data_IF_591734737308
#
_entry.id   IF_591734737308
#
_cell.length_a   1.000
_cell.length_b   1.000
_cell.length_c   1.000
_cell.angle_alpha   90.00
_cell.angle_beta   90.00
_cell.angle_gamma   90.00
#
_symmetry.space_group_name_H-M   'P 1'
#
loop_
_entity.id
_entity.type
_entity.pdbx_description
1 polymer ?
#
# COMPACT_ATOMS: atom_id res chain seq x y z
N UNK A 1 -6.76 10.10 12.39
CA UNK A 1 -5.84 8.68 11.45
C UNK A 1 -6.77 8.32 10.28
N UNK A 2 -6.23 8.67 8.84
CA UNK A 2 -6.74 7.80 8.19
C UNK A 2 -6.06 6.35 7.51
N UNK A 3 -7.05 5.72 7.26
CA UNK A 3 -6.83 4.29 6.63
C UNK A 3 -6.64 4.47 5.08
N UNK A 4 -5.93 4.13 3.85
CA UNK A 4 -5.76 4.40 2.78
C UNK A 4 -5.52 2.85 2.69
N UNK A 5 -6.50 1.89 2.17
CA UNK A 5 -6.53 0.73 1.30
C UNK A 5 -6.19 0.58 -0.07
N UNK A 6 -5.20 0.12 -0.17
CA UNK A 6 -5.26 -0.62 -1.71
C UNK A 6 -4.99 -1.85 -2.20
N UNK A 7 -6.24 -2.29 -3.40
CA UNK A 7 -6.32 -2.96 -3.38
C UNK A 7 -6.02 -3.60 -4.63
N UNK A 8 -4.91 -4.63 -4.78
CA UNK A 8 -3.65 -4.81 -5.76
C UNK A 8 -3.88 -5.93 -6.32
N UNK A 9 -3.77 -6.13 -7.67
CA UNK A 9 -4.12 -7.20 -8.33
C UNK A 9 -2.59 -7.71 -9.03
N UNK A 10 -2.08 -8.94 -8.96
CA UNK A 10 -0.84 -9.23 -9.85
C UNK A 10 -0.79 -10.52 -11.22
N UNK A 11 0.23 -10.77 -11.56
CA UNK A 11 -0.18 -11.02 -12.97
C UNK A 11 -0.34 -12.49 -11.88
N UNK A 12 -0.66 -14.10 -11.98
CA UNK A 12 -0.76 -15.55 -11.56
C UNK A 12 1.23 -16.12 -11.40
N UNK A 13 1.27 -16.43 -10.69
CA UNK A 13 2.66 -17.19 -10.60
C UNK A 13 3.88 -15.79 -10.10
N UNK A 14 3.25 -15.02 -9.89
CA UNK A 14 4.16 -13.76 -8.82
C UNK A 14 4.43 -13.35 -7.77
N UNK A 15 3.71 -14.40 -7.48
CA UNK A 15 3.75 -14.06 -5.79
C UNK A 15 4.93 -14.03 -4.69
N UNK A 16 5.62 -14.97 -4.98
CA UNK A 16 7.12 -14.80 -4.32
C UNK A 16 7.70 -13.94 -4.60
N UNK A 17 8.06 -12.78 -5.84
CA UNK A 17 8.54 -12.06 -6.34
C UNK A 17 7.94 -10.76 -5.46
N UNK A 18 6.60 -10.74 -5.77
CA UNK A 18 5.44 -9.32 -5.33
C UNK A 18 5.62 -9.38 -3.82
N UNK A 19 6.13 -10.42 -2.98
CA UNK A 19 5.83 -10.55 -1.43
C UNK A 19 7.43 -10.02 -1.05
N UNK A 20 7.96 -9.88 -1.63
CA UNK A 20 9.38 -9.29 -1.48
C UNK A 20 9.87 -7.88 -1.45
N UNK A 21 9.21 -7.65 -3.01
CA UNK A 21 9.06 -6.26 -3.52
C UNK A 21 8.36 -5.21 -2.40
N UNK A 22 6.88 -5.98 -2.24
CA UNK A 22 5.92 -5.22 -1.45
C UNK A 22 6.24 -4.35 0.14
N UNK A 23 6.99 -5.61 0.70
CA UNK A 23 7.70 -5.40 1.68
C UNK A 23 8.90 -4.54 1.97
N UNK A 24 9.93 -4.39 0.29
CA UNK A 24 10.90 -3.86 0.51
C UNK A 24 10.55 -2.41 0.15
N UNK A 25 9.63 -2.30 -0.71
CA UNK A 25 8.72 -1.14 -0.69
C UNK A 25 8.17 -0.47 0.20
N UNK A 26 7.73 -0.94 1.18
CA UNK A 26 7.10 -0.90 2.43
C UNK A 26 8.09 -0.14 3.28
N UNK A 27 8.86 -0.89 3.81
CA UNK A 27 10.06 -0.55 5.01
C UNK A 27 10.76 -0.07 4.67
N UNK A 28 11.82 0.32 3.17
CA UNK A 28 12.43 1.06 2.64
C UNK A 28 11.77 2.95 1.99
N UNK A 29 10.68 2.87 1.95
CA UNK A 29 9.95 3.88 1.37
C UNK A 29 8.87 4.39 1.73
N UNK A 30 7.90 3.87 1.87
CA UNK A 30 6.68 4.30 2.75
C UNK A 30 6.89 4.59 4.05
N UNK A 31 7.59 4.28 4.62
CA UNK A 31 7.97 4.18 6.26
C UNK A 31 8.56 5.31 6.45
N UNK A 32 9.11 5.87 5.20
CA UNK A 32 9.72 7.53 5.66
C UNK A 32 8.87 8.52 5.05
N UNK A 33 7.70 8.41 4.73
CA UNK A 33 7.33 9.17 4.45
C UNK A 33 6.50 10.20 5.51
N UNK A 34 6.10 11.38 5.59
CA UNK A 34 5.68 12.51 6.70
C UNK A 34 4.05 11.80 6.93
N UNK A 35 3.74 12.18 8.31
CA UNK A 35 2.82 10.78 8.53
C UNK A 35 2.07 9.68 8.65
N UNK A 36 3.36 8.75 8.26
CA UNK A 36 2.96 7.59 8.10
C UNK A 36 2.98 6.90 9.52
N UNK A 37 2.36 5.83 9.95
CA UNK A 37 1.68 5.22 10.96
C UNK A 37 1.74 3.76 10.82
N UNK A 38 1.83 3.39 10.05
CA UNK A 38 2.23 1.97 10.01
C UNK A 38 1.57 1.02 8.57
N UNK A 39 1.55 0.10 8.71
CA UNK A 39 1.09 -1.19 7.52
C UNK A 39 0.74 -2.09 7.86
N UNK A 40 -0.18 -2.52 7.04
CA UNK A 40 -0.46 -4.42 6.95
C UNK A 40 -0.66 -4.32 5.45
N UNK A 41 -0.13 -5.70 4.90
CA UNK A 41 -0.47 -5.86 4.10
C UNK A 41 -1.07 -7.42 3.66
N UNK A 42 -2.52 -8.29 3.34
CA UNK A 42 -2.73 -9.09 3.39
C UNK A 42 -3.24 -9.73 1.77
N UNK A 43 -2.52 -11.07 1.74
CA UNK A 43 -2.98 -11.90 0.53
C UNK A 43 -4.34 -12.36 0.58
N UNK A 44 -4.88 -12.36 -0.91
CA UNK A 44 -6.11 -12.96 -0.58
C UNK A 44 -6.36 -14.38 -0.65
N UNK A 45 -7.24 -14.74 0.01
CA UNK A 45 -6.99 -16.86 0.55
C UNK A 45 -7.65 -17.30 -0.93
N UNK A 46 -8.73 -16.59 -1.46
CA UNK A 46 -9.83 -17.39 -2.30
C UNK A 46 -9.11 -16.71 -3.88
N UNK A 47 -8.70 -15.60 -3.75
CA UNK A 47 -7.90 -15.16 -5.21
C UNK A 47 -6.16 -15.01 -4.54
N UNK A 48 -5.16 -15.68 -4.71
CA UNK A 48 -4.09 -15.44 -4.14
C UNK A 48 -2.62 -14.49 -4.87
N UNK A 49 -3.28 -14.32 -6.36
CA UNK A 49 -3.05 -12.81 -7.08
C UNK A 49 -3.86 -11.67 -6.65
N UNK A 50 -4.35 -11.46 -5.64
CA UNK A 50 -5.20 -10.30 -5.19
C UNK A 50 -4.39 -10.00 -3.43
N UNK A 51 -4.07 -8.57 -3.22
CA UNK A 51 -3.39 -8.07 -2.42
C UNK A 51 -4.59 -7.03 -1.58
N UNK A 52 -4.73 -7.00 0.13
CA UNK A 52 -4.83 -5.55 0.49
C UNK A 52 -3.82 -4.79 0.91
N UNK A 53 -3.23 -3.81 1.03
CA UNK A 53 -2.61 -2.84 1.44
C UNK A 53 -3.35 -2.06 2.27
N UNK A 54 -3.27 -1.95 3.64
CA UNK A 54 -3.48 -0.84 4.38
C UNK A 54 -2.36 -0.07 4.99
N UNK A 55 -2.66 1.31 4.60
CA UNK A 55 -1.40 2.07 5.04
C UNK A 55 -2.18 2.97 5.82
N UNK A 56 -1.70 3.36 7.15
CA UNK A 56 -2.24 4.16 8.19
C UNK A 56 -1.53 5.66 8.04
N UNK A 57 -1.98 6.62 7.97
CA UNK A 57 -1.84 8.17 7.64
C UNK A 57 -1.80 8.97 9.07
N UNK A 58 -1.45 9.66 9.78
CA UNK A 58 -1.69 10.86 10.46
C UNK A 58 -2.95 11.85 9.87
N UNK A 59 -3.09 11.99 8.66
CA UNK A 59 -3.84 12.99 7.86
C UNK A 59 -4.15 12.61 6.52
N UNK A 60 -5.05 12.75 6.14
CA UNK A 60 -5.43 12.66 4.42
C UNK A 60 -4.24 12.99 3.68
N UNK A 61 -4.24 14.63 3.62
CA UNK A 61 -3.10 14.86 2.84
C UNK A 61 -1.47 14.56 2.68
N UNK A 62 -1.02 13.75 3.66
CA UNK A 62 0.24 12.88 4.30
C UNK A 62 0.25 12.36 3.33
N UNK A 63 -0.78 11.06 2.21
CA UNK A 63 -0.90 10.54 1.51
C UNK A 63 -1.16 11.45 -0.01
N UNK A 64 -2.37 11.80 0.23
CA UNK A 64 -2.70 12.86 -1.25
C UNK A 64 -1.82 13.85 -2.00
N UNK A 65 -1.19 14.19 -0.96
CA UNK A 65 -0.34 15.36 -1.28
C UNK A 65 1.32 14.94 -1.07
N UNK A 66 1.12 14.68 0.49
CA UNK A 66 2.76 15.32 0.80
C UNK A 66 3.68 13.80 -0.01
N UNK A 67 2.75 12.73 -0.06
CA UNK A 67 3.72 11.29 -0.45
C UNK A 67 3.62 11.44 -1.76
N UNK A 68 2.04 11.23 -2.61
CA UNK A 68 1.82 11.06 -3.86
C UNK A 68 2.12 12.50 -4.64
N UNK A 69 2.52 13.73 -4.13
CA UNK A 69 3.37 14.55 -5.02
C UNK A 69 4.53 14.68 -4.66
N UNK A 70 5.16 14.08 -3.61
CA UNK A 70 6.70 14.00 -3.14
C UNK A 70 7.63 12.55 -3.98
N UNK A 71 8.97 12.94 -3.95
CA UNK A 71 9.67 11.94 -4.41
C UNK A 71 9.40 10.58 -4.32
N UNK A 72 9.38 10.46 -3.45
CA UNK A 72 8.79 9.07 -1.98
C UNK A 72 7.76 8.19 -3.23
N UNK A 73 7.45 8.88 -3.84
CA UNK A 73 5.89 8.43 -4.26
C UNK A 73 6.69 7.26 -6.03
N UNK A 74 7.31 8.16 -6.44
CA UNK A 74 8.13 7.60 -7.53
C UNK A 74 8.74 6.14 -7.42
N UNK A 75 9.66 6.15 -6.12
CA UNK A 75 10.35 5.53 -5.74
C UNK A 75 9.69 4.18 -5.52
N UNK A 76 8.46 4.46 -4.93
CA UNK A 76 7.68 2.94 -4.43
C UNK A 76 7.20 2.96 -5.29
N UNK A 77 6.60 3.22 -6.55
CA UNK A 77 6.09 2.73 -7.95
C UNK A 77 7.37 2.43 -8.53
N UNK A 78 8.51 2.24 -8.59
CA UNK A 78 9.39 1.48 -8.99
C UNK A 78 9.54 0.22 -8.48
N UNK A 79 9.69 0.52 -7.78
CA UNK A 79 9.58 -1.15 -6.67
C UNK A 79 8.68 -2.09 -7.00
N UNK A 80 7.39 -1.43 -7.06
CA UNK A 80 6.40 -2.37 -6.79
C UNK A 80 5.22 -2.43 -8.08
N UNK A 81 5.40 -1.26 -9.09
CA UNK A 81 4.58 -0.54 -10.08
C UNK A 81 4.90 -2.20 -11.18
N UNK A 82 5.59 -2.81 -11.32
CA UNK A 82 5.95 -3.33 -12.51
C UNK A 82 4.91 -5.04 -11.97
N UNK A 83 4.73 -5.09 -10.69
CA UNK A 83 3.91 -5.80 -10.49
C UNK A 83 2.73 -6.14 -10.94
N UNK A 84 1.91 -4.84 -11.18
CA UNK A 84 0.58 -4.78 -11.18
C UNK A 84 0.00 -5.01 -12.73
N UNK A 85 -1.49 -6.09 -12.50
CA UNK A 85 -1.78 -6.34 -13.81
C UNK A 85 -3.03 -5.60 -13.58
N UNK A 86 -3.37 -4.49 -12.74
CA UNK A 86 -4.28 -3.67 -13.42
C UNK A 86 -3.89 -2.25 -12.16
N UNK A 87 -3.87 -1.01 -12.44
CA UNK A 87 -3.82 0.21 -11.69
C UNK A 87 -4.67 -0.12 -10.39
N UNK A 88 -3.98 -0.13 -9.39
CA UNK A 88 -4.69 -0.22 -7.84
C UNK A 88 -6.01 0.33 -7.54
N UNK A 89 -6.34 0.11 -7.09
CA UNK A 89 -8.30 0.62 -6.62
C UNK A 89 -7.44 1.37 -5.20
N UNK A 90 -7.85 2.51 -4.78
CA UNK A 90 -7.17 3.28 -3.62
C UNK A 90 -8.63 4.06 -3.53
N UNK A 91 -8.71 3.58 -1.91
CA UNK A 91 -9.80 4.63 -1.39
C UNK A 91 -9.27 4.78 0.21
N UNK A 92 -9.78 5.68 0.95
CA UNK A 92 -9.37 6.50 1.90
C UNK A 92 -11.00 6.05 3.17
N UNK A 93 -10.64 5.65 4.46
CA UNK A 93 -11.09 4.80 5.32
C UNK A 93 -10.71 6.35 6.83
N UNK A 94 -11.99 6.61 7.53
CA UNK A 94 -11.92 7.01 8.72
C UNK A 94 -12.40 6.29 9.75
N UNK A 95 -11.56 5.63 10.73
CA UNK A 95 -12.11 4.73 11.75
C UNK A 95 -13.83 5.13 12.70
N UNK A 96 -14.50 4.23 12.50
CA UNK A 96 -15.87 4.28 12.97
C UNK A 96 -15.72 3.99 14.61
N UNK A 97 -15.05 2.15 14.75
CA UNK A 97 -15.35 1.71 16.13
C UNK A 97 -14.04 0.96 15.75
N UNK A 98 -13.53 -0.19 17.19
CA UNK A 98 -12.95 -0.87 17.06
C UNK A 98 -13.28 -2.00 17.94
N UNK A 99 -12.91 -3.35 18.84
CA UNK A 99 -13.23 -4.09 19.67
C UNK A 99 -12.05 -3.25 20.75
N UNK A 100 -12.45 -3.92 21.72
CA UNK A 100 -11.73 -3.27 23.34
C UNK A 100 -10.22 -3.76 23.01
#
# INVERSE_FOLDING_TARGET
>A
MILELADIRIPAGKNAEFDAAIQRGLNSVVSQAKGFRGFKVNKGVESPERYLLMIYWETLENHTVDFRQGPLFAQWRAIVGPYFAAPPVVEHFELLAKSA
#
